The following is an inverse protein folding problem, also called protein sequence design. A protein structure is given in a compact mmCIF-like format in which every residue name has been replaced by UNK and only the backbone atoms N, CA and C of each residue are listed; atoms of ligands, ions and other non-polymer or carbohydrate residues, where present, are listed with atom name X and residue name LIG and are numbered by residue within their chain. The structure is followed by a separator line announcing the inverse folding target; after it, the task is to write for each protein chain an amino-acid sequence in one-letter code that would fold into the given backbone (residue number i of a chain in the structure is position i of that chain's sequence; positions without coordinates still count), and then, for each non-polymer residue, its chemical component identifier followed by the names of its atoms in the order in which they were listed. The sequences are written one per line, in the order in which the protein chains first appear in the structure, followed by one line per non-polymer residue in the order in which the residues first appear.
data_IF_501266366281
#
_entry.id   IF_501266366281
#
_cell.length_a   1.000
_cell.length_b   1.000
_cell.length_c   1.000
_cell.angle_alpha   90.00
_cell.angle_beta   90.00
_cell.angle_gamma   90.00
#
_symmetry.space_group_name_H-M   'P 1'
#
loop_
_entity.id
_entity.type
_entity.pdbx_description
1 polymer ?
#
# COMPACT_ATOMS: atom_id res chain seq x y z
N UNK A 1 -6.74 -25.01 -2.80
CA UNK A 1 -5.86 -24.92 -2.31
C UNK A 1 -4.77 -24.26 -3.06
N UNK A 2 -4.08 -25.08 -3.70
CA UNK A 2 -2.92 -24.14 -4.30
C UNK A 2 -3.03 -22.54 -4.68
N UNK A 3 -4.04 -22.46 -5.33
CA UNK A 3 -4.01 -21.21 -6.08
C UNK A 3 -4.82 -20.08 -4.96
N UNK A 4 -5.57 -20.13 -3.78
CA UNK A 4 -5.13 -19.57 -2.52
C UNK A 4 -4.13 -19.08 -2.19
N UNK A 5 -3.09 -20.06 -1.85
CA UNK A 5 -1.40 -19.90 -1.28
C UNK A 5 -1.21 -18.82 -2.27
N UNK A 6 -1.23 -18.83 -3.53
CA UNK A 6 -0.76 -17.74 -3.94
C UNK A 6 -1.87 -16.40 -4.09
N UNK A 7 -2.51 -16.29 -4.08
CA UNK A 7 -3.23 -15.37 -3.74
C UNK A 7 -2.61 -14.57 -2.53
N UNK A 8 -2.76 -14.65 -1.43
CA UNK A 8 -2.28 -14.54 -0.36
C UNK A 8 -0.80 -14.23 -0.55
N UNK A 9 0.19 -15.34 -1.00
CA UNK A 9 1.61 -14.66 -1.37
C UNK A 9 1.83 -13.59 -2.04
N UNK A 10 1.04 -13.16 -3.07
CA UNK A 10 0.92 -12.15 -4.22
C UNK A 10 0.78 -11.05 -3.41
N UNK A 11 -0.31 -10.80 -2.54
CA UNK A 11 -1.02 -9.71 -1.73
C UNK A 11 0.59 -9.36 -0.97
N UNK A 12 0.77 -10.22 -0.50
CA UNK A 12 2.04 -10.01 0.83
C UNK A 12 3.10 -9.24 0.25
N UNK A 13 3.95 -10.08 -0.96
CA UNK A 13 4.10 -9.18 -2.07
C UNK A 13 3.99 -7.90 -2.34
N UNK A 14 2.98 -7.68 -2.60
CA UNK A 14 2.74 -6.17 -3.05
C UNK A 14 2.41 -5.16 -1.92
N UNK A 15 2.18 -5.61 -0.59
CA UNK A 15 1.96 -4.68 0.39
C UNK A 15 3.67 -4.23 0.84
N UNK A 16 4.47 -5.49 0.35
CA UNK A 16 5.40 -5.14 0.64
C UNK A 16 6.79 -3.91 -0.36
N UNK A 17 6.25 -4.41 -1.75
CA UNK A 17 6.31 -3.17 -2.52
C UNK A 17 5.44 -2.28 -2.23
N UNK A 18 4.37 -1.67 -2.06
CA UNK A 18 3.77 -0.46 -1.96
C UNK A 18 4.92 0.18 -0.69
N UNK A 19 5.33 -0.36 0.55
CA UNK A 19 5.82 0.19 1.65
C UNK A 19 7.29 0.61 1.35
N UNK A 20 7.55 -0.14 0.28
CA UNK A 20 9.27 0.49 -0.39
C UNK A 20 8.56 1.55 -0.90
N UNK A 21 8.19 1.38 -2.04
CA UNK A 21 7.52 2.45 -2.62
C UNK A 21 7.24 3.78 -2.06
N UNK A 22 6.38 3.77 -1.00
CA UNK A 22 6.20 4.71 -0.23
C UNK A 22 6.90 5.56 0.79
N UNK A 23 8.11 4.53 1.24
CA UNK A 23 9.26 4.85 2.01
C UNK A 23 9.91 5.37 1.05
N UNK A 24 10.49 5.24 -0.03
CA UNK A 24 11.20 6.09 -1.09
C UNK A 24 10.82 6.90 -1.60
N UNK A 25 9.33 7.40 -1.60
CA UNK A 25 8.25 8.80 -1.98
C UNK A 25 8.71 9.48 -0.64
N UNK A 26 8.41 9.19 0.56
CA UNK A 26 8.40 10.37 1.60
C UNK A 26 9.71 10.43 1.79
N UNK A 27 11.12 9.88 1.21
CA UNK A 27 12.25 10.34 1.49
C UNK A 27 13.01 11.14 0.18
N UNK A 28 12.32 11.39 -0.99
CA UNK A 28 12.17 12.14 -1.92
C UNK A 28 11.40 13.41 -1.92
N UNK A 29 10.61 13.43 -1.35
CA UNK A 29 9.21 14.72 -0.68
C UNK A 29 10.52 15.30 0.70
N UNK A 30 11.09 14.56 1.20
CA UNK A 30 11.80 15.01 2.78
C UNK A 30 13.21 16.06 1.92
N UNK A 31 13.75 15.63 0.61
CA UNK A 31 14.59 16.25 0.58
C UNK A 31 14.55 17.42 -0.26
N UNK A 32 13.46 17.43 -0.86
CA UNK A 32 12.30 18.49 -1.44
C UNK A 32 11.97 19.95 -0.29
N UNK A 33 11.79 19.70 1.06
CA UNK A 33 11.49 20.77 2.29
C UNK A 33 12.00 21.73 2.53
N UNK A 34 12.98 21.49 2.15
CA UNK A 34 14.07 22.92 2.47
C UNK A 34 13.80 24.31 1.43
N UNK A 35 12.76 23.85 0.58
CA UNK A 35 12.60 24.69 -1.03
C UNK A 35 11.71 25.14 -1.39
N UNK A 36 10.37 23.87 -1.58
CA UNK A 36 8.94 24.04 -1.35
C UNK A 36 7.73 23.24 -0.62
N UNK A 37 8.28 24.06 0.46
CA UNK A 37 7.23 23.75 2.05
C UNK A 37 6.10 23.58 1.26
N UNK A 38 5.02 24.79 0.73
CA UNK A 38 4.17 24.63 -0.19
C UNK A 38 3.73 23.51 -0.48
N UNK A 39 4.05 22.65 -1.68
CA UNK A 39 4.28 21.88 -2.36
C UNK A 39 4.42 20.33 -1.09
N UNK A 40 4.88 20.32 -0.18
CA UNK A 40 5.48 19.15 0.70
C UNK A 40 4.52 18.59 1.50
N UNK A 41 3.70 19.43 2.27
CA UNK A 41 2.52 19.31 2.80
C UNK A 41 1.35 18.58 2.18
N UNK A 42 1.24 19.30 0.50
CA UNK A 42 -0.38 18.62 0.33
C UNK A 42 0.42 17.33 -0.43
N UNK A 43 1.11 16.79 -0.41
CA UNK A 43 2.18 16.35 -1.29
C UNK A 43 2.16 14.72 0.14
N UNK A 44 2.19 15.01 0.98
CA UNK A 44 2.10 14.41 2.28
C UNK A 44 0.55 14.23 2.43
N UNK A 45 -0.14 14.64 2.42
CA UNK A 45 -1.49 14.85 2.61
C UNK A 45 -1.65 13.68 1.61
N UNK A 46 -1.56 13.72 0.46
CA UNK A 46 -2.07 12.64 -0.77
C UNK A 46 -1.07 11.36 -0.41
N UNK A 47 -0.26 11.30 -0.06
CA UNK A 47 0.26 9.98 0.37
C UNK A 47 -0.29 9.46 1.41
N UNK A 48 -0.71 10.08 2.42
CA UNK A 48 -1.51 8.99 3.89
C UNK A 48 -3.03 9.04 3.18
N UNK A 49 -3.49 9.91 2.14
CA UNK A 49 -4.76 9.58 1.48
C UNK A 49 -4.16 7.90 0.38
N UNK A 50 -3.81 7.59 -0.04
CA UNK A 50 -3.36 6.59 -0.83
C UNK A 50 -2.87 5.25 -0.08
N UNK A 51 -2.30 5.75 1.05
CA UNK A 51 -1.64 4.12 1.58
C UNK A 51 -2.95 4.12 2.84
N UNK A 52 -3.84 4.75 3.23
CA UNK A 52 -5.42 4.74 3.26
C UNK A 52 -6.16 3.60 2.56
N UNK A 53 -6.12 4.32 1.81
CA UNK A 53 -7.05 3.41 0.09
C UNK A 53 -6.61 1.91 0.13
N UNK A 54 -4.92 1.60 0.10
CA UNK A 54 -4.38 0.95 0.29
C UNK A 54 -4.56 -0.37 1.19
N UNK A 55 -4.43 0.41 2.45
CA UNK A 55 -5.02 -0.63 3.35
C UNK A 55 -5.97 -0.84 3.58
N UNK A 56 -7.16 -0.20 2.91
CA UNK A 56 -8.71 -0.73 3.00
C UNK A 56 -8.96 -2.08 1.60
N UNK A 57 -8.14 -1.77 0.73
CA UNK A 57 -8.15 -2.28 -0.68
C UNK A 57 -7.46 -3.52 -0.51
N UNK A 58 -6.19 -3.97 0.51
CA UNK A 58 -5.85 -4.97 1.13
C UNK A 58 -6.31 -5.70 2.20
N UNK A 59 -6.89 -5.02 2.73
CA UNK A 59 -8.40 -5.96 3.93
C UNK A 59 -9.14 -6.73 3.37
N UNK A 60 -9.98 -5.61 1.87
CA UNK A 60 -10.76 -6.17 1.74
C UNK A 60 -10.21 -7.49 0.58
N UNK A 61 -9.48 -7.31 -0.25
CA UNK A 61 -8.98 -8.59 -0.92
C UNK A 61 -8.56 -9.55 0.05
N UNK A 62 -8.11 -9.76 1.28
CA UNK A 62 -7.51 -10.78 2.79
C UNK A 62 -8.79 -11.44 2.57
N UNK A 63 -10.13 -10.70 3.03
CA UNK A 63 -11.68 -11.34 2.96
C UNK A 63 -11.89 -11.96 2.09
N UNK A 64 -11.72 -11.55 0.90
CA UNK A 64 -12.13 -12.21 0.02
C UNK A 64 -11.86 -13.70 -0.48
N UNK A 65 -10.10 -13.32 -0.21
CA UNK A 65 -9.35 -15.10 -0.36
C UNK A 65 -9.53 -15.63 0.72
N UNK A 66 -9.69 -15.07 1.98
CA UNK A 66 -10.15 -15.88 3.23
C UNK A 66 -11.15 -16.93 3.25
N UNK A 67 -12.33 -15.76 1.90
CA UNK A 67 -13.86 -16.21 2.26
C UNK A 67 -13.96 -17.61 0.70
N UNK A 68 -13.23 -17.34 -0.66
CA UNK A 68 -12.93 -18.44 -1.41
C UNK A 68 -12.27 -19.52 -0.59
N UNK A 69 -11.20 -19.63 0.19
CA UNK A 69 -10.76 -20.62 0.51
C UNK A 69 -12.07 -21.72 1.74
N UNK A 70 -13.06 -21.13 1.97
CA UNK A 70 -14.18 -21.40 2.89
C UNK A 70 -14.62 -22.35 2.16
N UNK A 71 -14.75 -21.61 0.52
CA UNK A 71 -15.61 -22.65 -0.63
C UNK A 71 -15.34 -23.61 -1.28
N UNK A 72 -13.69 -23.55 -1.71
CA UNK A 72 -13.11 -24.19 -2.22
C UNK A 72 -12.75 -25.59 -0.87
#
# INVERSE_FOLDING_TARGET
MAAIGVSFRWLDLLEKEFDKAYVDLELLIGDMESEELELVYPARQKMATLSSCFAQLTHKAQTVFQNSAKVE
#
